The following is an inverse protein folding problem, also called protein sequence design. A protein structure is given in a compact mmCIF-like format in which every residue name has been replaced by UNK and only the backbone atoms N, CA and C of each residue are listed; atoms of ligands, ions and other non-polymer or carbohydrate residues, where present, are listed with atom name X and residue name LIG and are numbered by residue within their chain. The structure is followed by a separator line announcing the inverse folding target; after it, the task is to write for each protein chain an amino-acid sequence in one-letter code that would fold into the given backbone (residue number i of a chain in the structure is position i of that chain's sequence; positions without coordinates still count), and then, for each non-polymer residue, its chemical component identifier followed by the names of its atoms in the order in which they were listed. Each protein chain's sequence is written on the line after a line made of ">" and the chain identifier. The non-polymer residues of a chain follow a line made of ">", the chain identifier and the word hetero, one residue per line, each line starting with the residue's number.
data_IF_847463635770
#
_entry.id   IF_847463635770
#
_cell.length_a   1.000
_cell.length_b   1.000
_cell.length_c   1.000
_cell.angle_alpha   90.00
_cell.angle_beta   90.00
_cell.angle_gamma   90.00
#
_symmetry.space_group_name_H-M   'P 1'
#
loop_
_entity.id
_entity.type
_entity.pdbx_description
1 polymer ?
#
# COMPACT_ATOMS: atom_id res chain seq x y z
N UNK A 1 15.78 15.77 -32.03
CA UNK A 1 15.23 15.37 -30.40
C UNK A 1 13.74 15.18 -31.00
N UNK A 2 12.90 13.91 -30.40
CA UNK A 2 11.52 13.89 -31.07
C UNK A 2 11.34 12.83 -31.14
N UNK A 3 11.97 11.37 -30.71
CA UNK A 3 11.88 10.10 -30.86
C UNK A 3 11.49 9.56 -29.29
N UNK A 4 12.22 10.06 -28.34
CA UNK A 4 12.26 10.06 -26.83
C UNK A 4 10.22 10.45 -26.41
N UNK A 5 9.92 10.90 -26.62
CA UNK A 5 8.85 11.34 -26.26
C UNK A 5 7.55 10.47 -26.35
N UNK A 6 7.71 10.19 -27.32
CA UNK A 6 6.60 9.02 -28.27
C UNK A 6 6.31 7.58 -26.89
N UNK A 7 8.18 7.60 -26.75
CA UNK A 7 7.85 5.91 -26.07
C UNK A 7 7.81 6.49 -24.49
N UNK A 8 7.80 7.41 -23.91
CA UNK A 8 7.48 8.19 -22.63
C UNK A 8 5.98 8.14 -22.49
N UNK A 9 5.18 8.74 -23.80
CA UNK A 9 4.19 8.48 -23.65
C UNK A 9 3.41 7.08 -24.01
N UNK A 10 3.92 6.42 -24.90
CA UNK A 10 3.11 5.18 -24.95
C UNK A 10 3.43 3.76 -23.89
N UNK A 11 4.73 4.42 -22.81
CA UNK A 11 4.57 3.87 -21.51
C UNK A 11 3.83 4.29 -21.05
N UNK A 12 3.47 5.46 -20.64
CA UNK A 12 2.75 6.11 -19.62
C UNK A 12 1.11 5.45 -19.81
N UNK A 13 0.21 5.54 -21.54
CA UNK A 13 -0.84 4.71 -21.69
C UNK A 13 -0.66 3.35 -21.73
N UNK A 14 0.54 2.54 -21.67
CA UNK A 14 0.65 1.21 -21.53
C UNK A 14 0.22 0.86 -19.79
N UNK A 15 1.08 1.80 -19.13
CA UNK A 15 1.22 1.99 -17.79
C UNK A 15 -0.30 1.70 -17.33
N UNK A 16 -1.63 2.83 -18.05
CA UNK A 16 -2.46 2.76 -17.32
C UNK A 16 -3.63 1.74 -17.68
N UNK A 17 -3.36 0.71 -18.90
CA UNK A 17 -4.35 -0.27 -18.92
C UNK A 17 -3.94 -1.27 -17.98
N UNK A 18 -2.20 -1.16 -17.55
CA UNK A 18 -2.42 -2.32 -16.01
C UNK A 18 -2.45 -1.16 -14.78
N UNK A 19 -3.10 -0.08 -15.15
CA UNK A 19 -3.47 0.74 -13.88
C UNK A 19 -4.94 0.19 -13.54
N UNK A 20 -5.39 0.22 -14.23
CA UNK A 20 -6.99 -0.09 -14.51
C UNK A 20 -7.43 -1.52 -14.16
N UNK A 21 -6.21 -2.87 -14.42
CA UNK A 21 -6.40 -4.08 -13.76
C UNK A 21 -6.40 -4.13 -12.07
N UNK A 22 -5.02 -3.57 -11.94
CA UNK A 22 -4.38 -3.37 -10.50
C UNK A 22 -5.03 -2.17 -9.44
N UNK A 23 -6.21 -1.06 -10.32
CA UNK A 23 -6.97 -0.46 -9.58
C UNK A 23 -8.51 -1.46 -9.27
N UNK A 24 -8.79 -2.16 -10.05
CA UNK A 24 -9.85 -2.97 -9.93
C UNK A 24 -9.78 -4.20 -9.18
N UNK A 25 -8.48 -4.55 -8.90
CA UNK A 25 -8.15 -5.37 -8.06
C UNK A 25 -8.23 -5.01 -6.68
N UNK A 26 -7.59 -3.62 -6.86
CA UNK A 26 -7.45 -3.08 -5.22
C UNK A 26 -8.39 -2.74 -4.66
N UNK A 27 -9.76 -2.39 -5.74
CA UNK A 27 -11.03 -2.13 -5.22
C UNK A 27 -12.04 -3.36 -4.71
N UNK A 28 -11.32 -4.37 -5.38
CA UNK A 28 -11.73 -6.03 -5.36
C UNK A 28 -11.84 -6.39 -3.63
N UNK A 29 -10.64 -5.95 -3.25
CA UNK A 29 -10.67 -6.41 -1.87
C UNK A 29 -10.37 -5.43 -1.10
N UNK A 30 -10.69 -3.86 -1.11
CA UNK A 30 -10.64 -2.82 -0.13
C UNK A 30 -12.07 -2.52 0.03
N UNK A 31 -12.71 -3.37 -1.10
CA UNK A 31 -14.38 -2.89 -0.76
C UNK A 31 -14.97 -3.15 0.20
N UNK A 32 -14.57 -4.78 0.32
CA UNK A 32 -15.70 -5.57 1.32
C UNK A 32 -14.85 -4.78 2.91
N UNK A 33 -13.58 -4.33 2.71
CA UNK A 33 -12.77 -3.88 3.91
C UNK A 33 -13.95 -2.12 4.51
N UNK A 34 -13.97 -1.70 3.41
CA UNK A 34 -14.63 0.00 3.44
C UNK A 34 -16.15 -0.11 4.15
N UNK A 35 -16.84 -0.89 3.22
CA UNK A 35 -18.06 -1.36 3.49
C UNK A 35 -18.36 -1.88 4.70
N UNK A 36 -17.54 -2.87 5.62
CA UNK A 36 -17.61 -3.02 7.08
C UNK A 36 -17.57 -1.63 7.67
N UNK A 37 -16.56 -0.87 7.97
CA UNK A 37 -16.95 0.69 8.11
C UNK A 37 -17.52 1.39 8.10
N UNK A 38 -18.28 1.35 6.91
CA UNK A 38 -19.45 2.26 6.67
C UNK A 38 -20.83 1.30 7.24
N UNK A 39 -20.81 -0.13 7.53
CA UNK A 39 -21.79 -0.17 7.78
C UNK A 39 -22.13 -0.05 9.51
N UNK A 40 -20.44 -0.41 9.82
CA UNK A 40 -20.77 -0.38 11.48
C UNK A 40 -20.84 1.15 11.81
N UNK A 41 -20.26 1.99 10.90
CA UNK A 41 -20.72 3.69 10.91
C UNK A 41 -22.50 3.69 11.49
N UNK A 42 -23.29 3.39 10.13
CA UNK A 42 -24.77 3.12 9.94
C UNK A 42 -25.58 2.21 11.39
N UNK A 43 -24.77 1.34 12.23
CA UNK A 43 -25.36 1.00 13.04
C UNK A 43 -25.09 1.08 14.56
N UNK A 44 -23.63 2.37 14.85
CA UNK A 44 -23.45 2.57 16.02
C UNK A 44 -24.61 3.99 16.79
N UNK A 45 -25.02 3.24 17.39
CA UNK A 45 -25.73 4.39 18.31
C UNK A 45 -24.84 5.73 18.20
N UNK A 46 -24.03 5.76 19.29
CA UNK A 46 -23.19 6.53 19.29
C UNK A 46 -21.71 6.76 18.94
N UNK A 47 -21.24 7.44 19.48
CA UNK A 47 -19.33 7.68 19.17
C UNK A 47 -18.69 6.98 19.66
N UNK A 48 -19.62 6.76 21.58
CA UNK A 48 -18.09 5.41 21.90
C UNK A 48 -18.21 4.33 21.40
N UNK A 49 -19.56 3.64 20.97
CA UNK A 49 -19.82 2.32 20.13
C UNK A 49 -19.27 2.17 19.36
N UNK A 50 -18.97 3.41 18.03
CA UNK A 50 -18.55 3.62 17.14
C UNK A 50 -16.96 3.39 16.98
N UNK A 51 -16.15 4.27 17.83
CA UNK A 51 -15.02 3.92 18.20
C UNK A 51 -14.61 2.35 18.27
N UNK A 52 -15.57 1.59 19.61
CA UNK A 52 -15.38 0.12 19.86
C UNK A 52 -15.39 -0.58 18.86
N UNK A 53 -16.27 -0.33 17.99
CA UNK A 53 -16.39 -1.36 16.83
C UNK A 53 -15.20 -0.97 15.30
N UNK A 54 -14.90 0.65 15.34
CA UNK A 54 -13.82 0.86 14.76
C UNK A 54 -12.49 0.11 15.08
N UNK A 55 -12.36 0.17 16.16
CA UNK A 55 -11.10 -0.61 16.87
C UNK A 55 -10.99 -2.28 16.54
N UNK A 56 -11.99 -2.88 16.60
CA UNK A 56 -12.50 -4.03 16.53
C UNK A 56 -11.90 -4.00 15.09
N UNK A 57 -12.30 -3.70 14.18
CA UNK A 57 -12.27 -3.82 12.60
C UNK A 57 -10.95 -3.12 12.80
N UNK A 58 -10.17 -2.08 12.71
CA UNK A 58 -9.26 -2.38 12.64
C UNK A 58 -7.77 -2.96 12.87
N UNK A 59 -7.87 -4.02 13.80
CA UNK A 59 -7.54 -4.92 14.22
C UNK A 59 -7.11 -6.25 13.33
N UNK A 60 -9.09 -6.32 12.99
CA UNK A 60 -8.89 -7.40 11.87
C UNK A 60 -8.75 -7.28 10.15
N UNK A 61 -8.89 -6.07 10.08
CA UNK A 61 -8.20 -5.29 8.85
C UNK A 61 -7.52 -5.08 8.16
N UNK A 62 -6.28 -4.50 8.84
CA UNK A 62 -4.79 -3.90 8.83
C UNK A 62 -4.04 -4.98 8.16
N UNK A 63 -3.96 -6.15 8.69
CA UNK A 63 -3.36 -7.27 8.57
C UNK A 63 -3.77 -7.81 6.86
N UNK A 64 -5.16 -7.55 6.53
CA UNK A 64 -5.95 -7.61 4.93
C UNK A 64 -5.08 -6.89 4.47
N UNK A 65 -5.16 -5.22 4.31
CA UNK A 65 -4.98 -3.99 4.11
C UNK A 65 -3.75 -4.38 3.50
N UNK A 66 -2.10 -4.57 4.50
CA UNK A 66 -0.65 -4.88 4.15
C UNK A 66 -0.41 -6.33 3.11
N UNK A 67 -1.68 -7.01 3.15
CA UNK A 67 -1.66 -8.71 2.37
C UNK A 67 -1.90 -8.05 0.41
N UNK A 68 -2.97 -7.28 0.60
CA UNK A 68 -3.21 -6.44 -1.00
C UNK A 68 -2.47 -5.41 -1.06
N UNK A 69 -1.98 -4.34 -0.54
CA UNK A 69 -0.79 -3.82 -0.30
C UNK A 69 0.67 -4.69 -1.20
N UNK A 70 0.84 -5.44 -0.74
CA UNK A 70 2.11 -6.52 -1.23
C UNK A 70 1.97 -7.39 -2.19
N UNK A 71 0.53 -7.62 -2.02
CA UNK A 71 -0.20 -8.22 -3.46
C UNK A 71 0.02 -7.55 -4.99
N UNK A 72 -0.03 -6.29 -4.74
CA UNK A 72 -0.30 -5.10 -5.96
C UNK A 72 1.28 -4.19 -6.26
N UNK A 73 2.36 -5.03 -5.00
CA UNK A 73 3.01 -4.00 -5.32
C UNK A 73 3.93 -2.82 -5.68
N UNK A 74 5.18 -2.56 -5.89
CA UNK A 74 5.28 -1.07 -6.93
C UNK A 74 4.83 -0.01 -6.32
N UNK A 75 4.07 1.24 -6.35
CA UNK A 75 3.25 1.89 -6.13
C UNK A 75 2.94 1.84 -4.95
N UNK A 76 1.98 0.51 -4.36
CA UNK A 76 1.31 0.96 -3.54
C UNK A 76 2.04 0.18 -1.96
N UNK A 77 2.79 -0.64 -2.35
CA UNK A 77 4.30 -0.39 -1.11
C UNK A 77 4.82 0.77 -0.65
N UNK A 78 5.16 1.80 -1.81
CA UNK A 78 5.58 2.73 -1.30
C UNK A 78 4.50 3.70 -0.29
N UNK A 79 3.07 4.13 -1.12
CA UNK A 79 2.06 4.70 0.24
C UNK A 79 1.94 3.68 1.10
N UNK A 80 1.92 2.22 1.49
CA UNK A 80 1.61 1.81 2.27
C UNK A 80 3.03 2.18 3.49
N UNK A 81 4.47 2.11 3.28
CA UNK A 81 5.68 2.84 3.89
C UNK A 81 5.07 4.37 4.10
N UNK A 82 4.49 5.04 3.59
CA UNK A 82 4.85 6.75 3.85
C UNK A 82 3.36 6.49 4.92
N UNK A 83 2.02 5.46 4.68
CA UNK A 83 0.96 5.89 5.99
C UNK A 83 1.92 4.97 7.13
N UNK A 84 2.99 4.14 7.03
CA UNK A 84 3.56 3.57 7.99
C UNK A 84 3.97 4.62 9.40
N UNK A 85 4.73 5.45 8.60
CA UNK A 85 5.77 6.90 9.55
C UNK A 85 4.89 8.55 9.70
N UNK A 86 3.27 8.06 9.18
CA UNK A 86 2.05 9.50 9.34
C UNK A 86 1.13 8.58 10.23
N UNK A 87 0.93 8.49 11.54
CA UNK A 87 0.43 8.28 12.86
C UNK A 87 -1.22 9.12 12.59
N UNK A 88 -0.65 10.53 11.76
CA UNK A 88 -2.17 11.43 11.67
C UNK A 88 -3.33 10.96 10.47
N UNK A 89 -2.64 9.80 9.95
CA UNK A 89 -3.05 9.31 8.79
C UNK A 89 -3.58 7.88 8.62
N UNK A 90 -2.99 7.16 9.19
CA UNK A 90 -3.55 5.90 9.93
C UNK A 90 -4.01 5.77 11.44
N UNK A 91 -5.28 4.75 11.65
CA UNK A 91 -5.11 3.98 12.51
C UNK A 91 -3.89 3.28 13.30
N UNK A 92 -3.49 3.16 14.53
CA UNK A 92 -2.68 2.56 15.04
C UNK A 92 -2.11 1.25 14.21
N UNK A 93 -3.36 0.26 14.51
CA UNK A 93 -2.94 -1.19 14.07
C UNK A 93 -3.12 -1.12 12.60
N UNK A 94 -3.18 -0.24 11.56
CA UNK A 94 -2.90 -0.05 9.96
C UNK A 94 -1.65 0.71 10.30
N UNK A 95 -1.00 1.28 10.66
CA UNK A 95 0.60 1.57 10.77
C UNK A 95 1.22 0.40 11.33
N UNK A 96 1.20 -0.41 12.32
CA UNK A 96 1.83 -1.41 12.90
C UNK A 96 2.00 -2.57 12.06
N UNK A 97 1.22 -2.65 10.87
CA UNK A 97 0.81 -3.81 10.21
C UNK A 97 1.64 -3.05 8.84
N UNK A 98 1.67 -1.57 8.16
CA UNK A 98 2.34 -1.11 7.41
C UNK A 98 4.01 -1.01 7.53
N UNK A 99 4.49 -0.69 8.96
CA UNK A 99 6.02 -1.00 9.16
C UNK A 99 6.80 -1.93 8.45
N UNK A 100 5.62 -3.18 8.72
CA UNK A 100 6.41 -4.74 7.88
C UNK A 100 6.58 -4.70 6.39
N UNK A 101 6.00 -3.58 5.93
CA UNK A 101 6.43 -3.39 4.14
C UNK A 101 7.66 -2.58 3.90
N UNK A 102 8.03 -2.51 5.35
CA UNK A 102 9.57 -1.63 5.45
C UNK A 102 10.81 -3.19 5.63
N UNK A 103 9.96 -3.83 6.41
CA UNK A 103 11.73 -4.63 6.62
C UNK A 103 11.66 -6.56 5.98
N UNK A 104 11.08 -6.12 4.84
CA UNK A 104 11.48 -6.95 3.87
C UNK A 104 12.17 -7.36 2.69
N UNK A 105 13.45 -5.95 2.79
CA UNK A 105 14.11 -5.81 1.85
C UNK A 105 15.24 -7.94 1.85
N UNK A 106 15.35 -8.21 1.35
CA UNK A 106 16.17 -9.66 1.12
C UNK A 106 17.80 -9.06 1.48
N UNK A 107 18.06 -9.41 2.14
CA UNK A 107 19.70 -9.03 2.20
C UNK A 107 20.05 -9.17 0.92
N UNK A 108 20.69 -8.55 0.25
CA UNK A 108 21.56 -8.30 -0.93
C UNK A 108 22.99 -9.06 -0.74
N UNK A 109 23.27 -9.95 -1.99
CA UNK A 109 24.74 -10.55 -1.59
C UNK A 109 25.82 -9.01 -2.05
N UNK A 110 26.52 -9.42 -1.04
CA UNK A 110 27.50 -7.65 -1.42
C UNK A 110 28.74 -8.00 -2.51
N UNK A 111 28.81 -8.99 -3.01
CA UNK A 111 30.07 -9.02 -4.31
C UNK A 111 29.25 -7.99 -5.35
N UNK A 112 27.84 -8.06 -5.68
CA UNK A 112 27.35 -7.01 -6.85
C UNK A 112 27.80 -5.34 -5.98
N UNK A 113 27.24 -5.27 -5.56
CA UNK A 113 27.42 -3.70 -4.51
C UNK A 113 28.84 -3.33 -4.19
N UNK A 114 30.04 -4.36 -3.53
CA UNK A 114 31.42 -3.73 -3.95
C UNK A 114 31.93 -3.48 -5.07
N UNK A 115 31.89 -4.14 -6.12
CA UNK A 115 32.02 -3.89 -7.02
C UNK A 115 31.55 -2.59 -8.04
N UNK A 116 30.05 -2.22 -7.82
CA UNK A 116 29.39 -0.85 -8.03
C UNK A 116 30.57 0.24 -7.19
N UNK A 117 30.85 0.22 -6.40
CA UNK A 117 31.40 0.96 -5.47
C UNK A 117 32.77 1.66 -5.45
N UNK A 118 33.29 -0.14 -5.76
CA UNK A 118 35.17 0.08 -6.91
C UNK A 118 34.99 0.86 -8.30
N UNK A 119 34.14 1.09 -8.42
CA UNK A 119 34.17 2.02 -10.11
C UNK A 119 33.65 3.46 -9.77
N UNK A 120 33.23 3.68 -8.65
CA UNK A 120 32.74 5.18 -8.54
C UNK A 120 33.90 5.77 -7.39
N UNK A 121 34.92 5.23 -7.41
CA UNK A 121 35.91 5.61 -6.61
C UNK A 121 37.10 5.98 -8.05
#
# INVERSE_FOLDING_TARGET
>A
VGATGAAAVGGYLYATELGVERAARFWWHAGPIVGRYGWARLRARDAAERAERFAVLHGQSAPKARAVIEELRGMFVKVGQVLSVRPELVPDAYRQEFRKLQDQAPPARWEPIQAALERDL
#
